data_IF_130094522111
#
_entry.id   IF_130094522111
#
_cell.length_a   1.000
_cell.length_b   1.000
_cell.length_c   1.000
_cell.angle_alpha   90.00
_cell.angle_beta   90.00
_cell.angle_gamma   90.00
#
_symmetry.space_group_name_H-M   'P 1'
#
loop_
_entity.id
_entity.type
_entity.pdbx_description
1 polymer ?
#
# COMPACT_ATOMS: atom_id res chain seq x y z
N UNK A 1 1.60 14.30 12.81
CA UNK A 1 0.96 14.00 13.91
C UNK A 1 1.64 13.07 14.78
N UNK A 2 2.46 13.53 15.57
CA UNK A 2 3.00 12.89 16.70
C UNK A 2 1.85 11.86 17.44
N UNK A 3 1.79 10.19 17.35
CA UNK A 3 0.73 9.63 17.87
C UNK A 3 0.88 9.75 19.41
N UNK A 4 -0.06 10.06 20.25
CA UNK A 4 0.42 9.95 21.36
C UNK A 4 0.54 8.54 21.96
N UNK A 5 1.61 8.15 23.07
CA UNK A 5 2.43 6.94 22.90
C UNK A 5 1.05 5.99 23.50
N UNK A 6 -0.25 6.63 24.57
CA UNK A 6 -1.35 5.98 24.84
C UNK A 6 -1.93 5.04 23.75
N UNK A 7 -2.15 5.77 23.06
CA UNK A 7 -2.84 5.52 21.73
C UNK A 7 -2.59 4.28 21.34
N UNK A 8 -1.18 4.04 21.32
CA UNK A 8 -0.70 2.90 20.42
C UNK A 8 -0.23 1.65 21.77
N UNK A 9 -0.54 2.00 23.16
CA UNK A 9 -0.11 1.28 23.96
C UNK A 9 -1.59 0.69 24.12
N UNK A 10 -2.24 1.41 23.81
CA UNK A 10 -4.23 1.40 24.16
C UNK A 10 -4.24 0.15 23.17
N UNK A 11 -3.56 0.52 22.07
CA UNK A 11 -4.48 -1.09 20.56
C UNK A 11 -3.48 -2.00 20.38
N UNK A 12 -2.36 -1.80 21.29
CA UNK A 12 -1.66 -3.68 21.69
C UNK A 12 -2.42 -3.83 22.59
N UNK A 13 -2.77 -3.80 23.59
CA UNK A 13 -3.01 -3.80 24.60
C UNK A 13 -4.65 -4.80 24.15
N UNK A 14 -5.46 -4.02 23.81
CA UNK A 14 -6.93 -4.30 23.44
C UNK A 14 -7.53 -4.99 21.91
N UNK A 15 -6.38 -4.72 21.28
CA UNK A 15 -7.00 -5.17 20.01
C UNK A 15 -5.58 -6.01 19.07
N UNK A 16 -5.22 -7.05 19.66
CA UNK A 16 -4.39 -7.94 19.51
C UNK A 16 -4.84 -9.38 19.74
N UNK A 17 -4.50 -10.37 18.97
CA UNK A 17 -4.72 -12.11 18.77
C UNK A 17 -6.18 -12.43 18.71
N UNK A 18 -6.56 -11.34 17.48
CA UNK A 18 -8.22 -12.11 17.98
C UNK A 18 -8.75 -11.56 18.79
N UNK A 19 -8.31 -11.18 19.84
CA UNK A 19 -9.18 -10.85 21.08
C UNK A 19 -10.79 -10.42 20.83
N UNK A 20 -11.72 -11.00 21.11
CA UNK A 20 -13.03 -10.32 20.93
C UNK A 20 -13.42 -9.98 19.24
N UNK A 21 -13.29 -10.82 18.35
CA UNK A 21 -13.63 -11.45 16.91
C UNK A 21 -13.68 -13.01 17.05
N UNK A 22 -15.05 -12.71 16.77
CA UNK A 22 -16.05 -13.42 16.54
C UNK A 22 -16.50 -14.70 15.11
N UNK A 23 -15.68 -13.37 14.31
CA UNK A 23 -15.65 -13.82 12.93
C UNK A 23 -14.74 -14.99 12.19
N UNK A 24 -14.98 -16.00 12.22
CA UNK A 24 -13.77 -17.39 11.96
C UNK A 24 -13.03 -16.38 10.58
N UNK A 25 -13.23 -16.17 9.61
CA UNK A 25 -12.47 -15.06 8.68
C UNK A 25 -11.73 -14.03 9.56
N UNK A 26 -11.92 -13.19 9.98
CA UNK A 26 -11.16 -12.11 10.23
C UNK A 26 -10.01 -12.69 11.63
N UNK A 27 -10.84 -13.50 12.47
CA UNK A 27 -9.78 -14.42 13.43
C UNK A 27 -8.98 -14.59 12.55
N UNK A 28 -8.95 -15.76 11.24
CA UNK A 28 -8.04 -15.75 10.56
C UNK A 28 -6.88 -15.09 9.83
N UNK A 29 -7.44 -14.09 9.39
CA UNK A 29 -7.13 -13.06 8.60
C UNK A 29 -6.00 -12.70 10.05
N UNK A 30 -6.79 -12.03 11.36
CA UNK A 30 -5.32 -11.52 12.37
C UNK A 30 -4.51 -12.03 12.83
N UNK A 31 -4.82 -13.29 12.52
CA UNK A 31 -3.87 -14.64 13.75
C UNK A 31 -2.93 -15.06 12.66
N UNK A 32 -3.10 -15.37 11.32
CA UNK A 32 -2.21 -15.94 9.87
C UNK A 32 -1.58 -15.07 9.07
N UNK A 33 -1.99 -13.65 9.19
CA UNK A 33 -2.03 -12.66 8.21
C UNK A 33 -1.32 -11.43 8.81
N UNK A 34 -1.62 -10.87 9.84
CA UNK A 34 -1.51 -9.39 10.15
C UNK A 34 -0.47 -9.82 11.36
N UNK A 35 -0.61 -10.47 12.31
CA UNK A 35 0.06 -10.89 13.32
C UNK A 35 1.31 -11.84 13.40
N UNK A 36 1.13 -12.43 11.85
CA UNK A 36 2.20 -13.64 11.28
C UNK A 36 3.71 -12.76 11.64
N UNK A 37 4.71 -13.87 12.36
CA UNK A 37 6.38 -13.01 12.27
C UNK A 37 6.83 -13.96 11.26
N UNK A 38 6.47 -15.24 10.78
CA UNK A 38 7.24 -16.18 10.21
C UNK A 38 8.17 -15.35 9.23
N UNK A 39 9.44 -15.54 9.14
CA UNK A 39 10.43 -15.06 8.35
C UNK A 39 10.79 -15.55 7.02
N UNK A 40 10.21 -14.76 5.58
CA UNK A 40 10.54 -15.59 4.58
C UNK A 40 12.06 -14.53 3.62
N UNK A 41 13.20 -15.28 3.44
CA UNK A 41 14.40 -15.22 2.97
C UNK A 41 14.41 -13.82 2.22
N UNK A 42 13.49 -13.66 1.72
CA UNK A 42 12.89 -13.19 0.12
C UNK A 42 13.04 -11.74 1.00
N UNK A 43 12.39 -11.33 2.25
CA UNK A 43 12.58 -9.98 3.19
C UNK A 43 13.44 -9.10 3.35
N UNK A 44 14.80 -10.53 3.59
CA UNK A 44 15.74 -9.90 3.34
C UNK A 44 17.25 -9.22 2.60
N UNK A 45 16.98 -10.12 1.53
CA UNK A 45 17.10 -9.47 -0.26
C UNK A 45 16.50 -8.19 -0.55
N UNK A 46 15.14 -8.16 -0.01
CA UNK A 46 14.75 -6.83 -0.36
C UNK A 46 15.08 -5.64 0.45
N UNK A 47 15.48 -5.79 2.18
CA UNK A 47 15.59 -5.09 2.46
C UNK A 47 17.52 -4.78 2.42
N UNK A 48 18.24 -5.59 1.96
CA UNK A 48 19.67 -5.26 1.66
C UNK A 48 19.47 -4.18 0.39
N UNK A 49 18.65 -4.42 -0.26
CA UNK A 49 18.37 -3.47 -1.51
C UNK A 49 18.24 -2.15 -1.06
N UNK A 50 16.66 -2.25 0.30
CA UNK A 50 16.01 -0.81 0.19
C UNK A 50 17.28 -0.03 0.82
N UNK A 51 18.19 -0.75 1.44
CA UNK A 51 19.43 0.32 2.56
C UNK A 51 20.24 0.62 1.41
N UNK A 52 20.50 0.23 0.20
CA UNK A 52 21.40 0.98 -1.08
C UNK A 52 20.85 2.34 -1.51
N UNK A 53 19.28 2.10 -1.08
CA UNK A 53 18.84 3.20 -1.88
C UNK A 53 18.74 4.71 -1.46
N UNK A 54 19.12 5.85 -2.23
CA UNK A 54 19.92 7.29 -1.45
C UNK A 54 18.19 7.67 -0.80
N UNK A 55 17.15 7.66 -1.13
CA UNK A 55 15.98 7.67 -0.42
C UNK A 55 15.27 6.74 0.46
N UNK A 56 16.64 5.20 1.38
CA UNK A 56 15.76 4.58 2.12
C UNK A 56 15.44 4.75 3.63
N UNK A 57 16.02 6.34 3.92
CA UNK A 57 14.97 6.83 5.14
C UNK A 57 13.23 7.09 4.84
N UNK A 58 12.92 7.15 3.41
CA UNK A 58 11.59 7.73 3.03
C UNK A 58 10.64 6.44 2.52
N UNK A 59 11.53 5.09 2.34
CA UNK A 59 10.44 3.86 2.21
C UNK A 59 10.07 3.34 3.59
N UNK A 60 8.96 2.42 3.36
CA UNK A 60 8.12 2.31 4.24
C UNK A 60 8.84 0.85 4.76
N UNK A 61 8.86 0.71 5.98
CA UNK A 61 9.61 -0.43 7.08
C UNK A 61 8.78 -1.68 6.50
N UNK A 62 10.33 -2.96 6.69
CA UNK A 62 9.81 -3.96 6.13
C UNK A 62 8.60 -4.79 6.97
N UNK A 63 8.11 -4.23 7.79
CA UNK A 63 7.08 -4.87 8.13
C UNK A 63 5.79 -4.60 7.47
N UNK A 64 5.85 -3.61 6.88
CA UNK A 64 5.03 -3.11 6.10
C UNK A 64 4.91 -4.07 4.47
N UNK A 65 5.93 -4.27 3.95
CA UNK A 65 5.94 -4.72 2.75
C UNK A 65 5.55 -6.38 3.30
N UNK A 66 6.20 -6.85 4.25
CA UNK A 66 5.64 -8.36 4.62
C UNK A 66 3.87 -8.46 5.08
N UNK A 67 3.41 -7.29 5.41
CA UNK A 67 2.25 -7.52 5.75
C UNK A 67 1.79 -7.47 4.05
N UNK A 68 2.14 -6.70 3.26
CA UNK A 68 1.09 -7.02 1.84
C UNK A 68 2.04 -8.32 1.39
N UNK A 69 2.41 -8.72 1.56
CA UNK A 69 3.70 -10.03 0.93
C UNK A 69 2.82 -11.11 1.60
N UNK A 70 2.37 -11.40 2.66
CA UNK A 70 1.35 -12.31 3.44
C UNK A 70 0.00 -12.04 2.63
N UNK A 71 -0.55 -11.33 2.64
CA UNK A 71 -2.09 -10.75 1.86
C UNK A 71 -2.15 -11.20 0.53
N UNK A 72 -1.05 -11.11 -0.06
CA UNK A 72 -1.29 -11.77 -1.30
C UNK A 72 -1.19 -13.28 -1.77
N UNK A 73 -0.12 -13.75 -0.25
CA UNK A 73 0.00 -15.37 -0.51
C UNK A 73 -0.93 -15.80 0.35
N UNK A 74 -1.62 -15.18 1.47
CA UNK A 74 -2.66 -16.07 2.42
C UNK A 74 -4.13 -15.83 0.73
N UNK A 75 -4.41 -15.02 0.38
CA UNK A 75 -5.58 -14.95 -0.36
C UNK A 75 -5.10 -15.32 -1.66
N UNK A 76 -3.65 -16.04 -2.28
CA UNK A 76 -3.61 -16.20 -3.58
C UNK A 76 -4.04 -15.79 -4.70
N UNK A 77 -4.02 -14.34 -4.40
CA UNK A 77 -4.55 -13.46 -5.28
C UNK A 77 -3.31 -13.77 -6.42
N UNK A 78 -4.09 -13.78 -7.98
CA UNK A 78 -3.34 -13.98 -9.24
C UNK A 78 -3.40 -12.65 -10.05
N UNK A 79 -4.11 -11.48 -9.42
CA UNK A 79 -3.84 -9.84 -10.18
C UNK A 79 -3.26 -8.42 -9.06
N UNK A 80 -2.74 -8.30 -9.40
CA UNK A 80 -2.25 -6.80 -7.98
C UNK A 80 -2.37 -5.61 -8.94
N UNK A 81 -3.11 -4.77 -8.61
CA UNK A 81 -2.58 -3.49 -8.76
C UNK A 81 -2.08 -2.52 -7.43
N UNK A 82 -0.92 -1.81 -7.64
CA UNK A 82 -0.46 -1.03 -7.25
C UNK A 82 -0.33 0.22 -7.45
N UNK A 83 -0.99 0.95 -6.73
CA UNK A 83 -1.06 2.90 -6.76
C UNK A 83 -0.49 3.63 -6.25
N UNK A 84 0.33 4.60 -7.04
CA UNK A 84 2.00 5.38 -6.58
C UNK A 84 2.67 4.41 -5.54
N UNK A 85 3.37 3.78 -7.02
CA UNK A 85 4.47 2.71 -6.44
C UNK A 85 5.94 3.48 -5.70
N UNK A 86 5.72 4.88 -5.83
CA UNK A 86 6.84 5.47 -5.49
C UNK A 86 8.06 4.86 -6.13
N UNK A 87 9.15 4.39 -4.53
CA UNK A 87 10.55 3.71 -5.03
C UNK A 87 10.55 2.34 -5.42
N UNK A 88 8.75 1.88 -5.38
CA UNK A 88 8.50 0.09 -5.85
C UNK A 88 8.72 -0.70 -4.87
N UNK A 89 9.34 -0.60 -3.69
CA UNK A 89 9.58 -1.61 -2.56
C UNK A 89 8.97 -2.31 -2.55
N UNK A 90 7.55 -1.63 -2.23
CA UNK A 90 6.20 -2.85 -1.81
C UNK A 90 5.99 -3.50 -3.25
N UNK A 91 6.17 -3.06 -4.36
CA UNK A 91 5.67 -4.10 -5.63
C UNK A 91 6.46 -4.80 -5.59
N UNK A 92 7.91 -4.85 -4.86
CA UNK A 92 8.92 -6.30 -4.77
C UNK A 92 8.00 -6.82 -3.57
N UNK A 93 7.54 -6.67 -2.60
CA UNK A 93 7.03 -7.85 -2.24
C UNK A 93 5.82 -8.32 -2.50
N UNK A 94 4.62 -7.32 -3.23
CA UNK A 94 3.59 -7.54 -3.23
C UNK A 94 4.15 -8.94 -4.72
N UNK A 95 4.65 -8.58 -5.60
CA UNK A 95 5.26 -9.45 -6.64
C UNK A 95 6.24 -10.70 -6.41
N UNK A 96 6.71 -10.38 -5.11
CA UNK A 96 7.16 -11.96 -5.16
C UNK A 96 6.72 -12.52 -4.04
N UNK A 97 5.74 -12.58 -3.48
CA UNK A 97 4.37 -13.35 -2.47
C UNK A 97 3.95 -14.55 -3.73
N UNK A 98 4.08 -14.72 -4.76
CA UNK A 98 3.45 -15.44 -5.14
C UNK A 98 4.34 -15.70 -6.85
N UNK A 99 5.67 -16.09 -7.43
CA UNK A 99 6.39 -15.90 -8.48
C UNK A 99 5.86 -16.86 -9.31
N UNK A 100 4.84 -17.48 -9.16
CA UNK A 100 3.93 -19.06 -10.31
C UNK A 100 2.32 -18.39 -10.19
N UNK A 101 2.22 -17.23 -10.92
CA UNK A 101 0.84 -16.76 -11.04
C UNK A 101 0.29 -15.66 -10.77
N UNK A 102 0.95 -14.39 -9.89
CA UNK A 102 0.72 -13.40 -9.28
C UNK A 102 1.06 -12.69 -10.27
N UNK A 103 -0.02 -11.51 -10.95
CA UNK A 103 1.02 -10.28 -12.35
C UNK A 103 0.77 -9.16 -11.07
N UNK A 104 1.79 -8.45 -10.91
CA UNK A 104 1.45 -7.05 -10.20
C UNK A 104 1.91 -6.27 -10.87
N UNK A 105 0.95 -4.94 -11.38
CA UNK A 105 0.90 -4.00 -12.50
C UNK A 105 0.94 -2.73 -10.87
N UNK A 106 2.53 -1.81 -11.26
CA UNK A 106 2.75 -0.73 -9.79
C UNK A 106 2.87 0.67 -10.97
N UNK A 107 1.85 1.38 -10.86
CA UNK A 107 2.02 2.67 -11.52
C UNK A 107 2.67 3.76 -10.44
N UNK A 108 3.20 4.18 -11.52
CA UNK A 108 4.23 5.33 -10.46
C UNK A 108 3.87 7.26 -11.62
N UNK A 109 3.57 7.89 -11.22
CA UNK A 109 3.71 9.24 -11.96
C UNK A 109 4.95 9.60 -12.72
N UNK A 110 6.23 9.39 -11.48
CA UNK A 110 7.52 10.25 -11.11
C UNK A 110 8.29 8.54 -11.80
N UNK A 111 8.89 8.35 -12.90
CA UNK A 111 9.83 7.32 -13.68
C UNK A 111 10.95 7.50 -12.77
N UNK A 112 11.81 8.66 -12.76
CA UNK A 112 12.77 8.01 -11.59
C UNK A 112 13.02 8.19 -10.39
N UNK A 113 11.93 7.52 -9.83
CA UNK A 113 11.41 6.58 -8.70
C UNK A 113 11.68 5.08 -9.08
N UNK A 114 11.59 4.76 -10.07
CA UNK A 114 11.56 3.78 -10.49
C UNK A 114 13.10 3.32 -11.00
N UNK A 115 13.44 3.39 -11.08
CA UNK A 115 15.49 3.50 -11.97
C UNK A 115 15.60 2.39 -11.16
N UNK A 116 16.14 2.55 -9.66
CA UNK A 116 16.39 1.45 -8.81
C UNK A 116 16.28 0.35 -9.00
N UNK A 117 14.70 -0.13 -8.79
CA UNK A 117 14.24 -0.74 -8.94
C UNK A 117 13.77 -1.68 -9.89
N UNK A 118 13.50 -0.88 -10.80
CA UNK A 118 13.81 -2.18 -11.90
C UNK A 118 14.63 -2.67 -12.93
N UNK A 119 16.27 -2.08 -12.13
CA UNK A 119 17.12 -2.56 -11.95
C UNK A 119 17.59 -4.06 -11.11
N UNK A 120 17.10 -3.85 -9.99
CA UNK A 120 16.99 -5.00 -9.03
C UNK A 120 15.69 -5.93 -9.68
N UNK A 121 14.61 -5.56 -9.85
CA UNK A 121 13.66 -6.52 -10.75
C UNK A 121 14.20 -7.71 -11.82
N UNK A 122 15.56 -7.28 -12.74
CA UNK A 122 15.49 -7.69 -13.95
C UNK A 122 16.45 -8.16 -13.14
N UNK A 123 17.32 -7.54 -12.32
CA UNK A 123 18.58 -9.32 -11.53
C UNK A 123 17.97 -10.41 -10.75
N UNK A 124 16.60 -9.93 -10.35
CA UNK A 124 15.60 -10.81 -10.04
C UNK A 124 15.12 -11.94 -10.65
N UNK A 125 15.09 -11.47 -11.94
CA UNK A 125 14.16 -12.11 -13.45
C UNK A 125 12.77 -12.14 -13.09
N UNK A 126 12.22 -11.04 -12.27
CA UNK A 126 10.49 -10.89 -11.67
C UNK A 126 9.37 -10.58 -13.06
N UNK A 127 9.62 -11.31 -14.29
CA UNK A 127 8.87 -11.32 -15.12
C UNK A 127 7.11 -10.74 -14.88
N UNK A 128 6.66 -10.99 -13.51
CA UNK A 128 5.56 -10.59 -13.28
C UNK A 128 5.28 -9.37 -12.85
N UNK A 129 6.37 -8.55 -12.58
CA UNK A 129 6.54 -7.29 -11.95
C UNK A 129 6.39 -6.13 -13.30
N UNK A 130 5.15 -5.43 -13.59
CA UNK A 130 5.26 -4.46 -14.42
C UNK A 130 5.05 -3.17 -13.87
N UNK A 131 5.81 -2.18 -14.08
CA UNK A 131 6.19 -1.15 -13.91
C UNK A 131 5.32 -0.49 -15.05
N UNK A 132 3.74 1.08 -15.04
CA UNK A 132 3.66 1.67 -15.59
C UNK A 132 3.89 2.82 -15.02
N UNK A 133 4.93 3.97 -16.26
CA UNK A 133 5.26 5.42 -15.49
C UNK A 133 4.12 6.28 -16.11
N UNK A 134 4.07 7.26 -15.58
CA UNK A 134 3.15 8.60 -16.08
C UNK A 134 2.15 8.30 -15.38
N UNK A 135 0.98 9.36 -15.89
CA UNK A 135 -0.25 9.63 -14.92
C UNK A 135 -1.36 8.12 -14.86
N UNK A 136 -1.68 8.32 -13.31
CA UNK A 136 -2.51 7.05 -12.59
C UNK A 136 -4.10 6.68 -13.69
N UNK A 137 -4.76 7.93 -13.98
CA UNK A 137 -6.14 8.20 -14.78
C UNK A 137 -5.85 6.97 -16.69
N UNK A 138 -4.63 7.81 -17.33
CA UNK A 138 -4.41 7.03 -18.68
C UNK A 138 -4.07 5.60 -18.19
N UNK A 139 -3.25 5.15 -17.36
CA UNK A 139 -2.04 4.21 -17.41
C UNK A 139 -3.80 3.04 -16.97
N UNK A 140 -4.68 3.13 -15.62
CA UNK A 140 -5.69 2.56 -15.17
C UNK A 140 -7.07 2.26 -16.54
N UNK A 141 -6.93 3.39 -17.44
CA UNK A 141 -7.58 3.25 -18.68
C UNK A 141 -6.85 2.09 -19.06
N UNK A 142 -5.88 1.78 -19.79
CA UNK A 142 -5.32 1.00 -20.46
C UNK A 142 -5.34 -0.14 -19.95
N UNK A 143 -5.08 -0.42 -18.92
CA UNK A 143 -5.23 -1.83 -18.18
C UNK A 143 -7.15 -2.42 -18.14
N UNK A 144 -8.07 -1.25 -18.06
CA UNK A 144 -9.65 -1.22 -18.28
C UNK A 144 -9.98 -2.61 -19.92
N UNK A 145 -8.89 -2.52 -20.60
CA UNK A 145 -9.18 -2.89 -21.99
C UNK A 145 -8.49 -4.61 -21.99
N UNK A 146 -7.88 -4.60 -20.75
CA UNK A 146 -7.69 -6.48 -20.73
C UNK A 146 -7.69 -6.96 -19.18
N UNK A 147 -7.77 -5.95 -18.47
CA UNK A 147 -8.13 -6.77 -16.54
C UNK A 147 -9.60 -5.97 -16.68
N UNK A 148 -10.22 -7.37 -16.01
CA UNK A 148 -11.41 -6.86 -15.53
C UNK A 148 -11.89 -6.45 -13.98
N UNK A 149 -11.00 -7.15 -13.28
CA UNK A 149 -10.48 -6.94 -12.28
C UNK A 149 -9.11 -7.58 -11.57
N UNK A 150 -8.72 -6.63 -10.42
CA UNK A 150 -8.39 -6.92 -9.63
C UNK A 150 -8.14 -7.88 -8.20
N UNK A 151 -7.23 -9.01 -7.78
CA UNK A 151 -7.51 -9.39 -6.40
C UNK A 151 -7.01 -8.66 -5.55
N UNK A 152 -6.07 -7.94 -5.44
CA UNK A 152 -5.84 -6.76 -4.75
C UNK A 152 -5.49 -5.32 -5.08
N UNK A 153 -6.39 -4.27 -4.76
CA UNK A 153 -5.65 -2.59 -5.28
C UNK A 153 -4.47 -2.65 -3.54
N UNK A 154 -3.81 -1.78 -3.97
CA UNK A 154 -3.13 -1.06 -3.22
C UNK A 154 -3.16 0.37 -3.73
N UNK A 155 -3.56 1.36 -2.70
CA UNK A 155 -3.36 2.41 -2.87
C UNK A 155 -2.40 3.51 -2.15
N UNK A 156 -1.50 3.98 -2.15
CA UNK A 156 -0.11 3.98 -1.37
C UNK A 156 -0.43 5.99 -1.74
N UNK A 157 -1.14 6.23 -1.33
CA UNK A 157 -1.30 8.13 -2.13
C UNK A 157 -1.15 8.86 -0.45
N UNK A 158 -0.13 8.46 0.26
CA UNK A 158 -0.05 8.55 1.63
C UNK A 158 -0.51 10.33 2.40
N UNK A 159 -1.67 10.50 2.16
CA UNK A 159 -2.39 12.11 2.96
C UNK A 159 -2.46 12.46 2.28
N UNK A 160 -2.52 12.74 1.03
CA UNK A 160 -3.44 13.53 -0.07
C UNK A 160 -5.19 13.40 -0.29
N UNK A 161 -5.83 13.86 0.44
CA UNK A 161 -7.21 13.09 0.52
C UNK A 161 -7.85 13.44 -1.05
N UNK A 162 -7.79 14.04 -1.69
CA UNK A 162 -7.75 14.26 -2.95
C UNK A 162 -7.90 13.51 -3.93
N UNK A 163 -6.33 13.27 -3.96
CA UNK A 163 -6.01 11.58 -5.20
C UNK A 163 -6.37 11.02 -4.48
N UNK A 164 -6.24 10.49 -3.30
CA UNK A 164 -6.83 8.91 -2.84
C UNK A 164 -8.23 9.04 -3.21
N UNK A 165 -9.17 10.25 -3.25
CA UNK A 165 -10.54 9.79 -3.76
C UNK A 165 -10.61 9.81 -4.79
N UNK A 166 -10.13 10.37 -5.69
CA UNK A 166 -10.10 10.45 -7.48
C UNK A 166 -9.74 8.94 -7.56
N UNK A 167 -8.50 8.65 -7.07
CA UNK A 167 -8.01 6.93 -7.41
C UNK A 167 -9.03 5.92 -6.75
N UNK A 168 -9.81 6.12 -5.86
CA UNK A 168 -10.66 5.28 -5.57
C UNK A 168 -11.77 5.35 -6.12
N UNK A 169 -11.87 6.53 -6.92
CA UNK A 169 -13.31 6.44 -8.04
C UNK A 169 -12.61 5.67 -9.36
N UNK A 170 -11.40 5.93 -9.86
CA UNK A 170 -11.19 5.32 -10.77
C UNK A 170 -10.62 4.25 -10.65
N UNK A 171 -10.19 3.21 -9.59
CA UNK A 171 -10.04 1.93 -8.95
C UNK A 171 -11.59 1.00 -9.18
N UNK A 172 -12.69 1.81 -8.86
CA UNK A 172 -13.62 0.97 -8.79
C UNK A 172 -14.25 -0.18 -9.64
N UNK A 173 -13.80 0.63 -11.14
CA UNK A 173 -13.80 -0.63 -12.20
C UNK A 173 -13.33 -1.82 -12.15
N UNK A 174 -12.28 -1.95 -11.06
CA UNK A 174 -11.48 -3.02 -11.14
C UNK A 174 -11.78 -3.62 -9.92
N UNK A 175 -12.53 -3.22 -9.19
CA UNK A 175 -12.75 -4.16 -7.73
C UNK A 175 -13.88 -4.50 -8.20
N UNK A 176 -14.14 -5.87 -7.85
CA UNK A 176 -15.11 -7.30 -7.34
C UNK A 176 -14.91 -7.79 -6.00
N UNK A 177 -16.49 -8.69 -6.36
CA UNK A 177 -16.90 -9.11 -4.92
C UNK A 177 -15.92 -9.88 -3.94
N UNK A 178 -14.26 -10.26 -4.43
CA UNK A 178 -13.74 -10.91 -4.20
C UNK A 178 -12.25 -10.02 -3.74
N UNK A 179 -12.42 -9.14 -4.14
CA UNK A 179 -10.97 -7.84 -4.11
C UNK A 179 -10.96 -7.53 -2.78
N UNK A 180 -9.54 -7.31 -2.94
CA UNK A 180 -9.41 -6.72 -1.36
C UNK A 180 -8.40 -5.69 -1.57
N UNK A 181 -8.90 -4.29 -1.06
CA UNK A 181 -8.57 -3.00 -1.59
C UNK A 181 -8.00 -2.45 0.23
N UNK A 182 -6.66 -2.15 -0.12
CA UNK A 182 -5.55 -1.81 0.57
C UNK A 182 -5.66 0.32 0.65
N UNK A 183 -5.66 0.56 1.16
CA UNK A 183 -5.47 2.31 1.53
C UNK A 183 -4.14 2.89 2.45
N UNK A 184 -3.29 3.47 1.91
CA UNK A 184 -2.41 3.79 2.76
C UNK A 184 -3.09 5.27 3.48
N UNK A 185 -2.33 5.28 4.88
CA UNK A 185 -2.91 7.07 5.16
C UNK A 185 -4.06 6.88 5.73
N UNK A 186 -5.02 6.28 6.36
CA UNK A 186 -6.14 6.10 6.83
C UNK A 186 -6.42 7.25 7.96
N UNK A 187 -5.47 7.42 8.61
CA UNK A 187 -5.81 8.05 9.97
C UNK A 187 -4.48 9.17 9.51
N UNK A 188 -4.25 9.51 8.57
CA UNK A 188 -2.88 10.70 8.55
C UNK A 188 -3.68 12.32 8.51
N UNK A 189 -4.48 12.57 8.42
CA UNK A 189 -5.42 13.86 8.59
C UNK A 189 -6.77 14.15 8.90
N UNK A 190 -7.54 14.52 8.83
CA UNK A 190 -8.71 14.75 8.94
C UNK A 190 -9.91 14.43 7.64
N UNK A 191 -9.52 14.76 7.02
CA UNK A 191 -10.10 14.12 5.55
C UNK A 191 -9.66 12.87 5.14
N UNK A 192 -8.57 12.32 5.33
CA UNK A 192 -8.24 10.48 5.39
C UNK A 192 -9.30 9.88 5.80
N UNK A 193 -9.56 10.42 7.24
CA UNK A 193 -10.67 9.58 8.28
C UNK A 193 -11.99 10.06 7.76
N UNK A 194 -12.32 10.94 7.63
CA UNK A 194 -13.68 11.16 6.88
C UNK A 194 -14.17 10.06 5.48
N UNK A 195 -12.57 9.86 4.91
CA UNK A 195 -12.64 9.23 3.53
C UNK A 195 -12.78 7.53 4.06
N UNK A 196 -11.76 7.27 5.15
CA UNK A 196 -12.27 5.88 5.69
C UNK A 196 -13.43 5.97 6.14
N UNK A 197 -14.27 6.64 7.06
CA UNK A 197 -15.69 6.34 6.96
C UNK A 197 -16.91 6.09 6.15
N UNK A 198 -16.74 7.08 5.11
CA UNK A 198 -17.19 6.57 3.84
C UNK A 198 -16.96 5.40 3.27
N UNK A 199 -16.03 4.89 3.19
CA UNK A 199 -15.57 3.40 2.69
C UNK A 199 -16.13 2.34 3.80
N UNK A 200 -16.20 2.63 5.08
CA UNK A 200 -16.77 1.80 6.00
C UNK A 200 -18.25 1.69 5.64
N UNK A 201 -18.87 2.83 5.48
CA UNK A 201 -20.22 2.95 5.26
C UNK A 201 -20.72 2.48 3.65
N UNK A 202 -19.71 2.27 3.05
CA UNK A 202 -20.23 1.87 1.41
C UNK A 202 -21.15 0.24 1.28
N UNK A 203 -22.16 0.76 0.79
CA UNK A 203 -22.70 -0.90 0.98
C UNK A 203 -22.56 -1.51 0.55
N UNK A 204 -21.47 -1.75 -0.36
CA UNK A 204 -20.86 -2.90 -0.68
C UNK A 204 -19.65 -3.46 0.01
N UNK A 205 -19.47 -2.56 0.52
CA UNK A 205 -18.19 -3.31 1.78
C UNK A 205 -18.84 -4.30 2.96
N UNK A 206 -18.00 -5.03 2.92
CA UNK A 206 -18.66 -5.97 3.77
C UNK A 206 -17.60 -6.09 5.13
N UNK A 207 -16.37 -6.55 5.20
CA UNK A 207 -15.06 -6.20 6.62
C UNK A 207 -14.37 -5.37 5.83
N UNK A 208 -13.83 -4.96 7.61
CA UNK A 208 -13.11 -3.31 6.72
C UNK A 208 -12.17 -3.99 8.32
N UNK A 209 -10.77 -3.61 8.10
CA UNK A 209 -9.66 -4.22 9.30
C UNK A 209 -8.98 -2.65 9.27
N UNK A 210 -9.40 -1.69 10.25
CA UNK A 210 -8.27 -0.39 10.68
C UNK A 210 -7.22 -1.15 11.54
N UNK A 211 -5.62 -1.00 11.00
CA UNK A 211 -4.63 -1.33 11.38
C UNK A 211 -4.08 0.17 11.76
N UNK A 212 -4.63 0.97 11.73
CA UNK A 212 -4.28 2.77 12.07
C UNK A 212 -3.65 3.64 10.95
N UNK A 213 -2.65 3.31 10.37
CA UNK A 213 -1.97 3.63 9.03
C UNK A 213 -2.51 3.51 8.13
N UNK A 214 -2.93 1.83 7.87
CA UNK A 214 -3.43 0.92 6.61
C UNK A 214 -4.80 0.51 7.18
N UNK A 215 -5.62 0.80 5.82
CA UNK A 215 -7.10 -0.07 5.89
C UNK A 215 -6.85 -0.68 5.28
N UNK A 216 -8.00 -2.30 5.30
CA UNK A 216 -7.99 -2.89 4.49
C UNK A 216 -9.93 -3.48 4.48
N UNK A 217 -9.87 -3.14 2.99
CA UNK A 217 -11.60 -3.17 2.76
C UNK A 217 -11.70 -4.89 1.80
N UNK A 218 -12.91 -5.88 2.17
CA UNK A 218 -13.42 -6.77 1.56
C UNK A 218 -14.56 -6.45 1.17
N UNK A 219 -15.28 -7.52 0.02
CA UNK A 219 -16.36 -6.87 -0.76
C UNK A 219 -16.82 -7.83 -0.94
N UNK A 220 -16.50 -9.18 0.00
CA UNK A 220 -17.48 -10.82 -0.03
C UNK A 220 -18.63 -10.17 0.56
N UNK A 221 -19.67 -10.57 -0.17
CA UNK A 221 -21.23 -10.78 0.49
C UNK A 221 -21.36 -11.79 1.31
N UNK A 222 -20.81 -12.56 1.14
CA UNK A 222 -20.83 -13.89 2.48
C UNK A 222 -20.68 -13.13 3.60
N UNK A 223 -19.57 -12.42 3.68
CA UNK A 223 -19.21 -11.63 5.15
C UNK A 223 -20.19 -11.03 5.70
N UNK A 224 -20.76 -10.83 7.42
CA UNK A 224 -21.25 -10.08 7.59
C UNK A 224 -20.76 -8.41 7.68
N UNK A 225 -21.30 -7.80 7.83
CA UNK A 225 -21.20 -6.48 7.42
C UNK A 225 -20.38 -5.50 9.00
N UNK A 226 -18.94 -5.65 9.01
CA UNK A 226 -18.37 -5.42 10.39
C UNK A 226 -16.78 -4.67 10.30
N UNK A 227 -16.54 -4.00 11.32
CA UNK A 227 -15.57 -3.28 11.28
C UNK A 227 -14.58 -3.46 12.40
N UNK A 228 -13.56 -3.77 11.94
CA UNK A 228 -12.27 -4.33 13.17
C UNK A 228 -11.42 -3.03 13.09
N UNK A 229 -10.86 -3.07 14.23
CA UNK A 229 -9.76 -2.91 14.74
C UNK A 229 -8.56 -3.31 15.38
N UNK A 230 -7.31 -3.39 14.72
CA UNK A 230 -6.53 -4.33 15.16
C UNK A 230 -4.82 -3.66 15.61
N UNK A 231 -4.47 -3.72 16.27
CA UNK A 231 -2.95 -3.45 16.43
C UNK A 231 -2.02 -4.08 15.10
N UNK A 232 -1.16 -3.40 14.88
CA UNK A 232 -0.06 -3.56 13.84
C UNK A 232 1.47 -3.19 14.01
N UNK A 233 2.53 -3.93 14.31
CA UNK A 233 3.45 -3.50 14.59
C UNK A 233 4.51 -2.87 13.18
N UNK A 234 4.24 -1.85 12.53
CA UNK A 234 4.73 -0.79 12.10
C UNK A 234 6.58 -0.71 11.75
N UNK A 235 7.11 -1.19 13.21
CA UNK A 235 8.57 -1.04 13.67
C UNK A 235 8.83 0.42 13.90
N UNK A 236 10.05 0.76 14.19
CA UNK A 236 10.45 2.38 14.99
C UNK A 236 10.19 3.52 14.35
N UNK A 237 9.86 3.44 13.07
CA UNK A 237 9.96 4.67 12.05
C UNK A 237 8.95 5.12 11.67
N UNK A 238 7.74 5.08 12.28
CA UNK A 238 6.16 5.90 12.18
C UNK A 238 6.74 7.35 11.97
N UNK A 239 7.59 8.12 12.04
CA UNK A 239 7.71 9.26 11.85
C UNK A 239 7.99 10.16 10.17
N UNK A 240 8.12 8.69 9.02
CA UNK A 240 7.89 9.35 7.97
C UNK A 240 7.04 9.80 7.11
N UNK A 241 5.71 10.15 7.58
CA UNK A 241 4.57 11.02 7.13
C UNK A 241 4.77 12.28 6.84
N UNK A 242 5.70 13.12 8.26
CA UNK A 242 5.89 14.55 8.61
C UNK A 242 6.81 14.66 7.29
N UNK A 243 7.76 14.13 7.33
CA UNK A 243 8.82 14.45 6.65
C UNK A 243 8.78 14.53 4.91
N UNK A 244 8.17 13.65 4.38
CA UNK A 244 7.56 13.41 2.82
C UNK A 244 6.98 14.78 2.59
N UNK A 245 6.11 15.35 3.41
CA UNK A 245 5.35 17.20 3.29
C UNK A 245 6.57 18.03 2.72
N UNK A 246 7.54 18.21 3.56
CA UNK A 246 8.45 19.08 3.49
C UNK A 246 9.31 18.78 2.26
N UNK A 247 9.93 17.62 2.38
CA UNK A 247 10.44 17.57 1.07
C UNK A 247 10.27 17.60 -0.45
N UNK A 248 9.00 16.98 -0.70
CA UNK A 248 8.43 17.15 -2.14
C UNK A 248 8.15 18.42 -2.72
N UNK A 249 7.70 19.40 -1.37
CA UNK A 249 7.49 20.87 -1.73
C UNK A 249 9.29 21.55 -2.04
N UNK A 250 10.07 21.11 -1.70
CA UNK A 250 11.43 21.44 -1.79
C UNK A 250 12.51 21.21 -3.20
N UNK A 251 11.71 19.97 -3.54
CA UNK A 251 12.15 19.48 -5.04
C UNK A 251 11.72 20.26 -6.32
N UNK A 252 10.53 20.58 -5.95
CA UNK A 252 9.34 20.99 -7.01
C UNK A 252 9.47 22.45 -7.21
N UNK A 253 10.36 23.50 -6.15
CA UNK A 253 11.41 24.55 -6.09
C UNK A 253 12.35 24.81 -6.75
N UNK A 254 13.97 23.86 -6.81
CA UNK A 254 14.81 24.03 -7.27
C UNK A 254 14.96 23.89 -9.08
N UNK A 255 13.91 23.17 -9.44
CA UNK A 255 13.89 23.44 -11.20
C UNK A 255 13.62 24.30 -11.88
N UNK A 256 13.10 25.74 -11.01
CA UNK A 256 12.82 26.88 -11.93
C UNK A 256 13.80 28.25 -11.70
N UNK A 257 15.26 27.64 -11.85
CA UNK A 257 16.23 28.42 -11.32
C UNK A 257 17.38 28.34 -11.98
N UNK A 258 17.11 27.94 -13.01
CA UNK A 258 18.03 27.60 -14.88
C UNK A 258 17.42 28.80 -15.69
N UNK A 259 17.75 29.77 -15.37
CA UNK A 259 18.13 30.72 -16.57
C UNK A 259 19.02 30.59 -17.60
N UNK A 260 19.18 30.15 -18.81
CA UNK A 260 20.17 30.59 -19.47
C UNK A 260 20.61 31.75 -19.76
N UNK A 261 21.84 32.39 -19.27
CA UNK A 261 22.65 33.60 -19.72
C UNK A 261 23.09 32.83 -21.02
N UNK A 262 22.45 33.78 -22.59
CA UNK A 262 23.77 33.68 -23.91
C UNK A 262 24.61 34.78 -22.99
N UNK A 263 25.81 34.11 -23.75
CA UNK A 263 26.53 34.98 -23.83
C UNK A 263 26.75 35.49 -25.57
N UNK A 264 26.67 37.08 -25.46
CA UNK A 264 27.15 37.91 -27.23
C UNK A 264 28.41 37.31 -26.87
#
# INVERSE_FOLDING_TARGET
>A
MKFAPPIKLYRKLRYRKGFGVHSPFTYSLITKVIEEKTPYYIFDEIEQFRKKLPFRKETQHKNYGALLFRLVHYFQCRTVLQISAYSGIMSLYLSMASRKGCTCYALEENPGLLEAVKVFAGQQRLENLHFMEGESAGNLEKLKAFIPSFDLVFINQSGNPEKTLETIELSKHFIGEKSILIIDGISNNKAMKEIWKKIKNHPETSVTVDLFALGIVFFDKKLHKQHYKNYFDYGKKQNLYEKRRRRIHLFGWRRKGFKSESAT
#
